data_IF_397590610730
#
_entry.id   IF_397590610730
#
_cell.length_a   1.000
_cell.length_b   1.000
_cell.length_c   1.000
_cell.angle_alpha   90.00
_cell.angle_beta   90.00
_cell.angle_gamma   90.00
#
_symmetry.space_group_name_H-M   'P 1'
#
loop_
_entity.id
_entity.type
_entity.pdbx_description
1 polymer ?
#
# COMPACT_ATOMS: atom_id res chain seq x y z
N UNK A 1 -7.12 -12.52 -1.81
CA UNK A 1 -5.85 -11.77 -1.98
C UNK A 1 -5.62 -10.77 -0.71
N UNK A 2 -4.07 -11.39 0.14
CA UNK A 2 -3.92 -10.11 1.38
C UNK A 2 -3.03 -9.55 0.17
N UNK A 3 -2.64 -8.27 -0.04
CA UNK A 3 -1.86 -7.58 -0.37
C UNK A 3 -1.13 -7.45 0.96
N UNK A 4 0.01 -7.85 0.78
CA UNK A 4 1.64 -7.75 1.57
C UNK A 4 2.68 -6.97 1.25
N UNK A 5 2.29 -5.73 2.53
CA UNK A 5 2.99 -4.52 2.05
C UNK A 5 4.45 -4.49 1.95
N UNK A 6 5.04 -3.83 0.82
CA UNK A 6 6.45 -3.41 0.61
C UNK A 6 7.08 -2.36 0.22
N UNK A 7 8.40 -2.49 0.93
CA UNK A 7 8.89 -1.10 0.32
C UNK A 7 9.08 -0.61 -0.49
N UNK A 8 8.65 0.53 -1.59
CA UNK A 8 8.85 0.83 -2.70
C UNK A 8 10.10 1.18 -2.85
N UNK A 9 10.95 1.39 -2.51
CA UNK A 9 12.55 1.94 -2.77
C UNK A 9 13.25 0.27 -2.72
N UNK A 10 13.49 -0.93 -1.82
CA UNK A 10 14.04 -1.61 -2.00
C UNK A 10 13.49 -3.18 -1.79
N UNK A 11 12.11 -3.41 -2.50
CA UNK A 11 11.09 -4.23 -2.10
C UNK A 11 11.29 -5.02 -1.16
N UNK A 12 11.51 -4.74 0.03
CA UNK A 12 11.69 -5.68 1.51
C UNK A 12 10.37 -5.19 2.16
N UNK A 13 9.85 -6.83 2.38
CA UNK A 13 9.08 -6.95 3.69
C UNK A 13 8.50 -6.37 4.67
N UNK A 14 9.57 -6.20 5.57
CA UNK A 14 10.19 -6.38 6.75
C UNK A 14 10.42 -4.42 7.31
N UNK A 15 9.77 -4.39 8.23
CA UNK A 15 9.41 -3.04 8.82
C UNK A 15 9.48 -2.94 10.39
N UNK A 16 10.62 -2.04 11.17
CA UNK A 16 10.40 -1.59 12.20
C UNK A 16 9.16 -0.63 12.50
N UNK A 17 8.91 -0.89 13.53
CA UNK A 17 8.14 0.29 14.04
C UNK A 17 8.88 0.94 15.06
N UNK A 18 8.88 2.38 14.84
CA UNK A 18 9.58 3.30 15.91
C UNK A 18 8.78 3.39 16.86
N UNK A 19 9.04 3.11 17.86
CA UNK A 19 8.24 3.03 19.35
C UNK A 19 8.83 3.91 20.50
N UNK A 20 10.47 4.64 20.58
CA UNK A 20 11.23 5.73 20.81
C UNK A 20 11.90 6.58 20.12
N UNK A 21 11.72 7.93 20.66
CA UNK A 21 11.97 8.95 20.24
C UNK A 21 13.07 8.81 19.76
N UNK A 22 13.35 8.07 18.53
CA UNK A 22 14.07 8.41 16.95
C UNK A 22 14.65 10.24 16.86
N UNK A 23 15.11 10.29 16.07
CA UNK A 23 16.16 11.58 15.75
C UNK A 23 14.95 12.47 15.29
N UNK A 24 14.05 12.10 14.45
CA UNK A 24 12.67 12.80 14.40
C UNK A 24 12.08 12.73 15.46
N UNK A 25 11.49 13.73 16.35
CA UNK A 25 10.62 13.66 17.38
C UNK A 25 8.85 13.51 16.97
N UNK A 26 8.72 14.17 15.62
CA UNK A 26 7.51 14.12 15.34
C UNK A 26 7.05 13.00 14.12
N UNK A 27 7.88 11.70 14.07
CA UNK A 27 7.64 10.84 13.11
C UNK A 27 7.20 9.57 14.00
N UNK A 28 5.96 9.38 14.13
CA UNK A 28 5.14 8.02 14.49
C UNK A 28 4.59 7.39 13.56
N UNK A 29 5.52 6.31 13.05
CA UNK A 29 5.30 5.03 12.03
C UNK A 29 6.19 3.95 12.24
N UNK A 30 6.35 3.24 10.43
CA UNK A 30 7.34 2.50 10.43
C UNK A 30 8.65 2.31 9.54
N UNK A 31 9.83 2.04 9.59
CA UNK A 31 10.97 2.07 8.97
C UNK A 31 10.91 0.79 8.41
N UNK A 32 11.05 0.67 7.17
CA UNK A 32 12.28 -0.14 6.09
C UNK A 32 12.90 -0.78 6.69
N UNK A 33 13.29 -2.19 6.99
CA UNK A 33 14.58 -2.61 7.84
C UNK A 33 15.45 -2.90 7.30
N UNK A 34 15.10 -2.34 5.58
CA UNK A 34 16.37 -3.13 4.64
C UNK A 34 17.10 -1.88 4.45
N UNK A 35 16.52 -0.40 4.06
CA UNK A 35 16.52 0.76 3.64
C UNK A 35 16.35 2.17 4.31
N UNK A 36 15.99 1.28 5.77
CA UNK A 36 15.63 2.46 6.91
C UNK A 36 14.55 4.13 6.23
N UNK A 37 14.18 4.05 4.87
CA UNK A 37 13.34 4.89 4.48
C UNK A 37 11.52 4.49 5.31
N UNK A 38 11.36 5.86 5.14
CA UNK A 38 9.78 5.80 6.25
C UNK A 38 8.68 5.53 5.31
N UNK A 39 8.18 4.42 6.28
CA UNK A 39 6.66 3.73 5.22
C UNK A 39 5.74 4.94 4.89
N UNK A 40 5.64 4.77 3.67
CA UNK A 40 4.58 5.84 3.22
C UNK A 40 2.92 5.27 2.78
N UNK A 41 2.30 6.26 2.24
CA UNK A 41 0.84 5.52 1.67
C UNK A 41 1.28 4.59 0.29
N UNK A 42 2.05 5.49 -0.40
CA UNK A 42 2.43 4.91 -1.96
C UNK A 42 3.15 3.31 -1.29
N UNK A 43 3.75 2.81 -0.40
CA UNK A 43 4.03 1.68 0.20
C UNK A 43 2.84 0.57 0.51
N UNK A 44 1.81 1.17 0.67
CA UNK A 44 0.36 0.76 1.34
C UNK A 44 -0.45 0.35 0.13
N UNK A 45 -0.56 1.12 -1.04
CA UNK A 45 -1.07 1.11 -2.30
C UNK A 45 -0.21 -0.20 -3.09
N UNK A 46 -1.31 -0.94 -4.04
CA UNK A 46 -0.91 -2.02 -4.70
C UNK A 46 -0.67 -1.09 -5.96
N UNK A 47 0.94 -1.61 -6.59
CA UNK A 47 1.26 -1.15 -7.94
C UNK A 47 0.45 -1.75 -8.93
N UNK A 48 -1.02 -1.45 -8.99
CA UNK A 48 -1.83 -1.45 -9.62
C UNK A 48 -1.74 -0.53 -10.83
N UNK A 49 -2.03 -0.22 -12.30
CA UNK A 49 -2.48 0.81 -13.09
C UNK A 49 -4.02 1.14 -12.60
N UNK A 50 -4.59 0.14 -12.21
CA UNK A 50 -6.21 0.58 -11.69
C UNK A 50 -6.18 0.30 -10.02
N UNK A 51 -6.52 1.69 -9.61
CA UNK A 51 -6.91 0.95 -7.88
C UNK A 51 -7.84 0.02 -8.03
N UNK A 52 -7.70 -0.63 -7.21
CA UNK A 52 -8.39 -1.94 -6.95
C UNK A 52 -9.77 -1.62 -6.35
N UNK A 53 -10.31 -0.88 -5.75
CA UNK A 53 -11.49 0.09 -5.72
C UNK A 53 -12.32 0.50 -7.35
N UNK A 54 -11.14 1.47 -7.77
CA UNK A 54 -11.83 1.41 -8.98
C UNK A 54 -11.97 0.33 -10.52
N UNK A 55 -11.13 -0.97 -9.94
CA UNK A 55 -11.21 -2.16 -10.83
C UNK A 55 -12.41 -2.98 -10.23
N UNK A 56 -12.83 -2.83 -8.66
CA UNK A 56 -14.28 -3.62 -8.61
C UNK A 56 -15.54 -2.59 -8.79
N UNK A 57 -15.39 -1.38 -9.19
CA UNK A 57 -16.48 -0.29 -9.22
C UNK A 57 -16.75 -0.75 -10.84
N UNK A 58 -15.63 -0.67 -12.07
CA UNK A 58 -15.73 -0.94 -13.54
C UNK A 58 -16.61 -2.36 -13.38
N UNK A 59 -15.65 -3.55 -12.95
CA UNK A 59 -15.81 -4.55 -12.86
C UNK A 59 -17.55 -4.62 -12.51
N UNK A 60 -18.33 -3.77 -11.52
CA UNK A 60 -19.96 -4.01 -11.31
C UNK A 60 -20.45 -3.18 -12.75
N UNK A 61 -20.43 -2.38 -12.92
CA UNK A 61 -20.66 -1.66 -13.71
C UNK A 61 -21.18 -2.77 -15.41
N UNK A 62 -19.84 -3.15 -15.39
CA UNK A 62 -20.04 -4.20 -17.17
C UNK A 62 -20.86 -5.58 -16.47
N UNK A 63 -21.07 -5.84 -15.36
CA UNK A 63 -22.25 -6.70 -15.05
C UNK A 63 -23.65 -6.41 -15.01
N UNK A 64 -23.81 -5.27 -14.45
CA UNK A 64 -25.32 -4.89 -15.16
C UNK A 64 -25.39 -4.50 -16.10
N UNK A 65 -24.36 -3.98 -17.33
CA UNK A 65 -24.98 -3.61 -18.55
C UNK A 65 -25.16 -4.82 -19.27
N UNK A 66 -24.04 -5.93 -19.13
CA UNK A 66 -24.51 -7.50 -19.64
C UNK A 66 -25.88 -8.30 -19.39
N UNK A 67 -26.57 -7.66 -18.22
CA UNK A 67 -27.76 -8.15 -17.64
C UNK A 67 -29.18 -7.86 -18.37
N UNK A 68 -28.91 -6.50 -19.14
CA UNK A 68 -29.96 -6.14 -19.98
C UNK A 68 -30.44 -6.03 -21.31
N UNK A 69 -29.35 -7.44 -22.26
CA UNK A 69 -29.88 -7.79 -23.11
C UNK A 69 -30.82 -9.10 -22.88
#
# INVERSE_FOLDING_TARGET
MVMKIRCTACGSAKFTFTHEPSSDADFHGARCASCHKKLTARDLLPNTPLDPITRCLVSRVKKETNKGT
#
